data_IF_262311990661
#
_entry.id   IF_262311990661
#
_cell.length_a   1.000
_cell.length_b   1.000
_cell.length_c   1.000
_cell.angle_alpha   90.00
_cell.angle_beta   90.00
_cell.angle_gamma   90.00
#
_symmetry.space_group_name_H-M   'P 1'
#
loop_
_entity.id
_entity.type
_entity.pdbx_description
1 polymer ?
#
# COMPACT_ATOMS: atom_id res chain seq x y z
N UNK A 1 15.70 27.69 2.33
CA UNK A 1 15.14 28.02 3.63
C UNK A 1 13.40 27.68 2.09
N UNK A 2 13.37 27.21 0.91
CA UNK A 2 12.09 26.97 0.56
C UNK A 2 11.66 25.33 0.49
N UNK A 3 11.84 24.67 0.90
CA UNK A 3 11.11 23.39 0.97
C UNK A 3 10.68 22.66 2.48
N UNK A 4 10.95 23.75 3.69
CA UNK A 4 9.82 23.85 4.48
C UNK A 4 9.04 24.51 4.73
N UNK A 5 8.07 24.77 3.51
CA UNK A 5 6.77 25.66 3.52
C UNK A 5 5.58 24.57 3.00
N UNK A 6 5.94 23.00 2.09
CA UNK A 6 5.21 22.19 1.41
C UNK A 6 4.90 21.36 2.35
N UNK A 7 5.96 20.84 3.42
CA UNK A 7 5.54 19.95 4.36
C UNK A 7 4.15 20.45 5.50
N UNK A 8 4.27 21.60 5.80
CA UNK A 8 3.15 21.84 6.87
C UNK A 8 1.86 22.38 5.84
N UNK A 9 1.79 22.51 4.57
CA UNK A 9 0.20 22.37 3.78
C UNK A 9 -0.32 20.97 3.89
N UNK A 10 -0.37 20.40 3.90
CA UNK A 10 -0.38 18.67 4.64
C UNK A 10 -0.79 18.40 5.63
N UNK A 11 -0.55 19.17 6.53
CA UNK A 11 -1.43 19.50 8.18
C UNK A 11 -2.14 19.89 8.14
N UNK A 12 -2.10 21.45 7.61
CA UNK A 12 -3.19 22.09 7.50
C UNK A 12 -4.46 21.81 6.87
N UNK A 13 -4.26 21.12 5.65
CA UNK A 13 -5.32 20.58 4.74
C UNK A 13 -6.23 19.16 5.37
N UNK A 14 -6.05 18.34 6.25
CA UNK A 14 -6.60 18.46 7.18
C UNK A 14 -6.89 18.61 8.06
N UNK A 15 -6.90 19.79 8.73
CA UNK A 15 -7.63 20.61 9.72
C UNK A 15 -9.17 20.37 9.50
N UNK A 16 -10.12 19.67 10.08
CA UNK A 16 -11.46 19.49 9.92
C UNK A 16 -11.88 20.96 10.60
N UNK A 17 -12.90 21.25 9.99
CA UNK A 17 -14.20 22.77 10.28
C UNK A 17 -14.96 21.12 11.22
N UNK A 18 -15.23 21.45 12.67
CA UNK A 18 -15.38 20.75 13.47
C UNK A 18 -16.84 21.72 13.42
N UNK A 19 -17.57 21.03 13.01
CA UNK A 19 -19.18 21.35 13.20
C UNK A 19 -19.34 20.64 14.88
N UNK A 20 -19.64 21.38 15.69
CA UNK A 20 -19.50 20.69 16.99
C UNK A 20 -21.40 20.29 17.71
N UNK A 21 -21.11 19.16 17.08
CA UNK A 21 -22.49 18.53 17.71
C UNK A 21 -22.22 17.70 19.40
N UNK A 22 -22.92 18.42 20.33
CA UNK A 22 -22.32 17.96 21.58
C UNK A 22 -23.04 16.18 21.62
N UNK A 23 -22.84 15.22 21.38
CA UNK A 23 -22.74 13.67 22.01
C UNK A 23 -22.04 13.67 23.09
N UNK A 24 -23.51 12.98 23.92
CA UNK A 24 -23.14 12.16 25.64
C UNK A 24 -22.13 10.97 24.96
N UNK A 25 -22.17 10.16 26.31
CA UNK A 25 -21.38 8.69 25.83
C UNK A 25 -22.25 7.44 25.62
N UNK A 26 -21.96 7.30 24.58
CA UNK A 26 -22.92 6.34 23.64
C UNK A 26 -22.16 4.83 23.88
N UNK A 27 -22.95 3.94 24.69
CA UNK A 27 -22.04 2.85 24.44
C UNK A 27 -21.69 1.88 23.39
N UNK A 28 -20.75 1.25 23.40
CA UNK A 28 -20.47 0.57 22.66
C UNK A 28 -20.87 -0.02 21.76
N UNK A 29 -21.17 0.02 20.14
CA UNK A 29 -22.07 -0.64 19.31
C UNK A 29 -21.49 -2.30 19.58
N UNK A 30 -21.76 -3.22 20.27
CA UNK A 30 -21.30 -4.33 19.95
C UNK A 30 -21.84 -5.19 18.46
N UNK A 31 -21.41 -5.98 17.86
CA UNK A 31 -22.15 -6.86 16.81
C UNK A 31 -22.95 -6.55 15.42
N UNK A 32 -22.49 -4.99 15.02
CA UNK A 32 -23.05 -4.05 14.02
C UNK A 32 -22.19 -4.57 12.58
N UNK A 33 -21.04 -4.58 12.49
CA UNK A 33 -19.94 -4.40 11.16
C UNK A 33 -19.75 -5.90 11.02
N UNK A 34 -19.59 -6.92 11.59
CA UNK A 34 -19.91 -8.32 10.09
C UNK A 34 -21.30 -8.46 9.67
N UNK A 35 -21.90 -7.69 10.15
CA UNK A 35 -23.62 -7.96 9.42
C UNK A 35 -23.72 -6.83 8.24
N UNK A 36 -22.75 -6.40 7.78
CA UNK A 36 -22.81 -5.36 6.72
C UNK A 36 -22.00 -5.81 5.44
N UNK A 37 -20.77 -6.53 5.50
CA UNK A 37 -20.48 -7.32 4.23
C UNK A 37 -21.26 -8.75 4.30
N UNK A 38 -21.55 -9.30 4.81
CA UNK A 38 -22.86 -10.45 4.77
C UNK A 38 -23.84 -9.88 4.37
N UNK A 39 -24.42 -8.56 4.96
CA UNK A 39 -25.77 -8.24 4.18
C UNK A 39 -25.15 -7.56 3.09
N UNK A 40 -24.64 -6.89 2.33
CA UNK A 40 -24.26 -6.34 0.78
C UNK A 40 -24.21 -7.64 0.07
N UNK A 41 -23.57 -8.42 0.42
CA UNK A 41 -23.72 -10.01 -0.15
C UNK A 41 -24.79 -10.54 -0.40
N UNK A 42 -25.99 -10.84 0.46
CA UNK A 42 -26.98 -11.58 0.91
C UNK A 42 -28.06 -10.42 0.12
N UNK A 43 -27.82 -9.28 -0.01
CA UNK A 43 -28.75 -8.33 -0.55
C UNK A 43 -28.61 -8.32 -2.04
N UNK A 44 -27.18 -8.55 -2.53
CA UNK A 44 -26.76 -9.01 -3.88
C UNK A 44 -27.79 -10.12 -4.45
N UNK A 45 -27.20 -11.25 -3.62
CA UNK A 45 -27.64 -12.95 -4.20
C UNK A 45 -29.04 -12.76 -3.92
N UNK A 46 -30.07 -11.89 -3.11
CA UNK A 46 -31.46 -11.96 -3.01
C UNK A 46 -31.95 -10.89 -3.97
N UNK A 47 -31.30 -9.91 -4.44
CA UNK A 47 -31.51 -9.10 -5.74
C UNK A 47 -31.47 -10.14 -7.23
N UNK A 48 -30.72 -10.49 -7.50
CA UNK A 48 -30.46 -11.83 -8.20
C UNK A 48 -31.52 -12.86 -8.18
N UNK A 49 -31.96 -13.28 -7.11
CA UNK A 49 -33.14 -14.05 -7.08
C UNK A 49 -34.52 -13.97 -7.45
N UNK A 50 -34.42 -12.46 -6.98
CA UNK A 50 -35.74 -11.32 -7.34
C UNK A 50 -35.89 -11.76 -8.38
N UNK A 51 -34.54 -11.46 -9.21
CA UNK A 51 -34.99 -10.87 -10.61
C UNK A 51 -34.94 -12.07 -11.56
N UNK A 52 -34.19 -13.27 -11.02
CA UNK A 52 -34.06 -14.26 -12.08
C UNK A 52 -35.05 -15.88 -11.72
N UNK A 53 -35.39 -15.84 -10.45
CA UNK A 53 -36.14 -16.88 -9.88
C UNK A 53 -35.07 -18.10 -9.51
N UNK A 54 -34.21 -17.55 -9.39
CA UNK A 54 -32.76 -19.11 -9.21
C UNK A 54 -33.12 -19.23 -7.65
N UNK A 55 -32.36 -20.49 -7.36
CA UNK A 55 -32.36 -21.09 -5.89
C UNK A 55 -30.89 -19.70 -5.12
N UNK A 56 -31.12 -19.81 -3.77
CA UNK A 56 -30.14 -19.08 -3.67
C UNK A 56 -28.64 -19.32 -3.39
N UNK A 57 -28.51 -20.73 -3.58
CA UNK A 57 -27.04 -21.14 -3.67
C UNK A 57 -26.76 -21.29 -5.36
N UNK A 58 -27.77 -21.12 -5.90
CA UNK A 58 -27.40 -20.67 -7.64
C UNK A 58 -27.33 -19.57 -8.02
N UNK A 59 -27.47 -18.28 -7.21
CA UNK A 59 -27.81 -17.05 -7.03
C UNK A 59 -25.79 -16.82 -7.07
N UNK A 60 -26.23 -17.08 -5.50
CA UNK A 60 -24.79 -17.30 -4.63
C UNK A 60 -23.51 -17.78 -5.45
N UNK A 61 -23.53 -18.71 -6.23
CA UNK A 61 -22.74 -19.17 -7.27
C UNK A 61 -21.94 -18.18 -8.38
N UNK A 62 -23.36 -17.87 -8.87
CA UNK A 62 -23.54 -17.15 -10.13
C UNK A 62 -22.73 -16.07 -9.68
N UNK A 63 -23.09 -15.11 -8.11
CA UNK A 63 -22.59 -13.69 -7.88
C UNK A 63 -21.47 -13.94 -7.44
N UNK A 64 -20.76 -15.40 -7.14
CA UNK A 64 -19.37 -15.66 -6.83
C UNK A 64 -18.80 -15.61 -7.83
N UNK A 65 -19.13 -15.68 -8.86
CA UNK A 65 -18.98 -16.75 -10.06
C UNK A 65 -18.75 -15.80 -10.89
N UNK A 66 -19.13 -14.34 -10.93
CA UNK A 66 -19.48 -12.90 -11.90
C UNK A 66 -18.38 -13.14 -13.05
N UNK A 67 -18.12 -13.76 -14.16
CA UNK A 67 -16.57 -13.71 -14.93
C UNK A 67 -16.47 -12.59 -15.15
N UNK A 68 -15.29 -12.12 -14.98
CA UNK A 68 -14.33 -11.32 -15.64
C UNK A 68 -14.73 -11.06 -16.90
N UNK A 69 -14.45 -9.63 -17.62
CA UNK A 69 -14.32 -9.64 -18.49
C UNK A 69 -13.14 -10.70 -19.31
N UNK A 70 -13.39 -11.91 -20.54
CA UNK A 70 -13.40 -13.07 -20.79
C UNK A 70 -11.44 -13.28 -20.54
N UNK A 71 -10.79 -11.67 -20.37
CA UNK A 71 -9.10 -11.57 -20.46
C UNK A 71 -8.28 -10.86 -19.80
N UNK A 72 -8.88 -10.55 -18.51
CA UNK A 72 -8.00 -9.64 -17.39
C UNK A 72 -7.76 -10.82 -16.45
N UNK A 73 -6.31 -10.89 -16.42
CA UNK A 73 -5.38 -11.77 -15.72
C UNK A 73 -5.09 -10.97 -14.30
N UNK A 74 -5.47 -11.75 -13.64
CA UNK A 74 -4.83 -11.15 -11.83
C UNK A 74 -3.81 -12.19 -11.59
N UNK A 75 -2.68 -11.59 -11.39
CA UNK A 75 -0.99 -11.51 -11.57
C UNK A 75 -1.30 -11.84 -9.81
N UNK A 76 -1.97 -10.98 -9.24
CA UNK A 76 -1.15 -11.07 -7.73
C UNK A 76 0.29 -9.74 -7.75
N UNK A 77 0.93 -9.41 -6.80
CA UNK A 77 1.61 -8.40 -6.52
C UNK A 77 2.20 -7.72 -5.18
N UNK A 78 3.42 -7.39 -4.95
CA UNK A 78 3.93 -6.85 -3.47
C UNK A 78 3.08 -5.59 -3.39
N UNK A 79 3.64 -4.65 -4.56
CA UNK A 79 2.82 -2.86 -3.77
C UNK A 79 2.01 -2.74 -4.72
N UNK A 80 1.11 -1.78 -3.75
CA UNK A 80 -0.25 -1.38 -4.82
C UNK A 80 0.24 -0.70 -6.09
N UNK A 81 0.53 0.63 -5.86
CA UNK A 81 1.17 1.14 -6.91
C UNK A 81 2.15 0.96 -7.75
N UNK A 82 3.00 -0.30 -8.16
CA UNK A 82 3.71 -0.57 -8.64
C UNK A 82 3.02 -1.97 -9.58
N UNK A 83 2.13 -2.88 -8.60
CA UNK A 83 1.34 -3.53 -9.26
C UNK A 83 0.15 -3.04 -10.32
N UNK A 84 -0.55 -1.85 -10.10
CA UNK A 84 -1.26 -0.99 -10.73
C UNK A 84 -0.95 -1.05 -11.90
N UNK A 85 -0.03 -0.49 -12.07
CA UNK A 85 0.82 0.00 -12.93
C UNK A 85 1.43 -1.15 -13.91
N UNK A 86 1.58 -2.28 -13.53
CA UNK A 86 2.75 -3.05 -13.96
C UNK A 86 1.15 -4.27 -14.19
N UNK A 87 0.07 -4.60 -13.78
CA UNK A 87 -0.93 -5.50 -14.01
C UNK A 87 -1.63 -5.00 -15.23
N UNK A 88 -1.61 -3.34 -15.13
CA UNK A 88 -2.68 -3.22 -16.36
C UNK A 88 -1.76 -3.11 -17.54
N UNK A 89 -0.15 -2.73 -17.49
CA UNK A 89 0.32 -2.68 -18.52
C UNK A 89 0.61 -4.60 -19.47
N UNK A 90 0.57 -5.60 -18.12
CA UNK A 90 0.59 -6.64 -18.62
C UNK A 90 -0.90 -6.92 -19.27
N UNK A 91 -1.54 -6.68 -19.03
CA UNK A 91 -3.13 -7.36 -19.46
C UNK A 91 -3.72 -5.96 -20.51
N UNK A 92 -2.88 -4.83 -21.00
CA UNK A 92 -2.80 -4.33 -22.14
C UNK A 92 -1.46 -5.12 -23.42
N UNK A 93 -1.08 -5.88 -22.81
CA UNK A 93 -0.06 -6.62 -23.88
C UNK A 93 1.08 -6.21 -24.20
N UNK A 94 1.95 -5.07 -22.95
CA UNK A 94 3.06 -4.43 -22.71
C UNK A 94 3.79 -5.41 -22.62
N UNK A 95 5.07 -6.04 -23.51
CA UNK A 95 6.09 -6.63 -23.07
C UNK A 95 7.51 -5.92 -22.76
N UNK A 96 8.18 -6.33 -22.17
CA UNK A 96 9.62 -5.94 -21.57
C UNK A 96 10.57 -6.60 -23.12
N UNK A 97 10.74 -5.62 -23.98
CA UNK A 97 11.77 -5.79 -25.04
C UNK A 97 13.13 -6.83 -25.30
N UNK A 98 13.24 -6.86 -23.97
CA UNK A 98 14.94 -7.98 -23.78
C UNK A 98 14.06 -9.50 -23.20
N UNK A 99 13.29 -9.39 -22.92
CA UNK A 99 12.43 -10.82 -22.00
C UNK A 99 10.95 -11.47 -22.97
N UNK A 100 10.75 -10.84 -23.70
CA UNK A 100 9.36 -10.61 -24.37
C UNK A 100 8.30 -11.13 -23.75
N UNK A 101 8.68 -11.60 -22.38
CA UNK A 101 7.28 -11.20 -20.89
C UNK A 101 7.04 -9.51 -20.37
N UNK A 102 5.82 -10.24 -20.36
CA UNK A 102 5.08 -8.54 -19.08
C UNK A 102 6.14 -7.94 -18.26
N UNK A 103 6.37 -6.76 -18.25
CA UNK A 103 6.96 -5.99 -17.52
C UNK A 103 6.58 -6.25 -16.03
N UNK A 104 7.79 -6.60 -15.22
CA UNK A 104 7.61 -6.88 -13.57
C UNK A 104 7.55 -5.31 -13.08
N UNK A 105 6.73 -5.77 -11.69
CA UNK A 105 6.81 -4.90 -10.89
C UNK A 105 8.52 -4.36 -10.23
N UNK A 106 9.52 -5.04 -10.01
CA UNK A 106 10.21 -4.58 -9.77
C UNK A 106 10.88 -3.39 -11.36
N UNK A 107 10.54 -4.01 -12.40
CA UNK A 107 11.30 -2.77 -13.49
C UNK A 107 10.49 -1.62 -13.85
N UNK A 108 8.60 -1.78 -12.96
CA UNK A 108 7.97 -0.53 -12.63
C UNK A 108 8.60 0.59 -11.47
N UNK A 109 9.04 -0.29 -10.72
CA UNK A 109 9.59 0.23 -9.55
C UNK A 109 10.53 1.38 -9.56
N UNK A 110 11.97 0.10 -10.77
CA UNK A 110 13.04 0.91 -10.57
C UNK A 110 13.18 2.12 -11.67
N UNK A 111 12.39 1.59 -12.92
CA UNK A 111 12.15 3.26 -14.07
C UNK A 111 11.22 4.58 -13.48
N UNK A 112 10.39 4.04 -12.22
CA UNK A 112 9.43 4.80 -11.48
C UNK A 112 10.68 5.98 -10.57
N UNK A 113 11.79 5.63 -10.20
CA UNK A 113 12.67 6.11 -9.38
C UNK A 113 12.94 5.21 -8.61
N UNK A 114 12.85 4.05 -8.13
CA UNK A 114 12.85 3.18 -7.17
C UNK A 114 12.58 4.02 -5.94
N UNK A 115 13.32 3.53 -4.85
CA UNK A 115 13.23 3.64 -3.29
C UNK A 115 12.83 4.89 -2.87
N UNK A 116 12.49 5.22 -1.99
CA UNK A 116 12.09 5.95 -0.77
C UNK A 116 12.55 5.80 1.29
N UNK A 117 12.49 6.49 1.82
CA UNK A 117 12.67 6.22 2.82
C UNK A 117 12.24 7.56 3.91
N UNK A 118 11.43 7.06 4.87
CA UNK A 118 11.03 7.84 5.87
C UNK A 118 10.30 6.85 7.14
N UNK A 119 9.93 8.15 7.83
CA UNK A 119 9.56 8.05 8.76
C UNK A 119 8.69 8.82 9.53
N UNK A 120 7.17 8.14 9.93
CA UNK A 120 5.75 9.25 10.19
C UNK A 120 5.34 8.55 11.01
N UNK A 121 4.96 9.04 12.50
CA UNK A 121 4.66 8.90 13.40
C UNK A 121 3.03 9.45 13.65
N UNK A 122 1.81 8.67 13.18
CA UNK A 122 0.78 9.25 13.37
C UNK A 122 -0.08 9.46 14.78
N UNK A 123 -0.58 10.59 15.10
CA UNK A 123 -1.40 10.50 16.18
C UNK A 123 -2.59 10.69 15.87
N UNK A 124 -3.66 9.39 16.23
CA UNK A 124 -5.00 9.75 15.66
C UNK A 124 -5.40 10.34 17.71
N UNK A 125 -5.97 11.30 18.04
CA UNK A 125 -5.87 11.86 18.78
C UNK A 125 -7.50 11.89 19.53
N UNK A 126 -7.94 11.69 18.60
CA UNK A 126 -9.78 11.10 18.83
C UNK A 126 -10.04 9.54 19.14
N UNK A 127 -8.77 8.66 18.70
CA UNK A 127 -8.95 7.54 19.34
C UNK A 127 -7.97 6.79 19.49
N UNK A 128 -7.36 7.92 20.86
CA UNK A 128 -5.99 7.78 21.39
C UNK A 128 -5.31 6.60 20.90
N UNK A 129 -4.81 6.96 19.81
CA UNK A 129 -4.55 5.60 18.70
C UNK A 129 -2.95 6.59 18.49
N UNK A 130 -1.81 6.16 18.27
CA UNK A 130 -0.25 6.05 17.96
C UNK A 130 -0.36 4.93 16.49
N UNK A 131 -0.11 5.48 15.15
CA UNK A 131 0.48 4.37 14.17
C UNK A 131 1.17 5.17 13.57
N UNK A 132 2.09 4.07 12.62
CA UNK A 132 3.37 4.42 12.12
C UNK A 132 3.28 4.32 10.65
N UNK A 133 3.83 5.20 9.51
CA UNK A 133 4.53 4.88 8.16
C UNK A 133 5.96 4.93 8.05
N UNK A 134 6.38 3.65 7.49
CA UNK A 134 7.94 3.61 7.30
C UNK A 134 8.27 3.29 6.05
N UNK A 135 9.47 3.43 5.46
CA UNK A 135 9.41 3.37 4.04
C UNK A 135 9.25 3.73 2.93
N UNK A 136 8.69 3.69 2.38
CA UNK A 136 7.97 4.14 1.07
C UNK A 136 9.15 3.91 -0.06
N UNK A 137 8.45 4.08 -1.37
CA UNK A 137 8.89 4.28 -2.92
C UNK A 137 9.29 5.71 -2.70
N UNK A 138 10.11 6.12 -3.79
CA UNK A 138 10.18 7.04 -4.07
C UNK A 138 9.29 8.45 -4.81
N UNK A 139 9.36 9.59 -3.75
CA UNK A 139 7.95 10.54 -4.41
C UNK A 139 6.56 9.63 -3.76
N UNK A 140 6.58 9.11 -2.82
CA UNK A 140 5.11 8.17 -2.01
C UNK A 140 4.19 9.38 -2.10
N UNK A 141 4.69 10.67 -1.62
CA UNK A 141 3.50 12.39 -0.98
C UNK A 141 2.95 12.29 -2.60
N UNK A 142 3.17 11.73 -3.52
CA UNK A 142 2.54 12.94 -4.77
C UNK A 142 2.35 11.44 -5.66
N UNK A 143 1.20 10.81 -5.49
CA UNK A 143 1.26 8.95 -5.89
C UNK A 143 0.93 9.20 -7.68
N UNK A 144 0.29 10.50 -7.95
CA UNK A 144 0.26 10.53 -9.33
C UNK A 144 1.21 11.24 -10.04
N UNK A 145 2.27 12.15 -9.49
CA UNK A 145 3.42 12.36 -10.29
C UNK A 145 4.51 11.34 -10.66
N UNK A 146 4.17 10.21 -9.45
CA UNK A 146 5.06 9.56 -9.63
C UNK A 146 4.95 7.95 -10.67
N UNK A 147 3.37 8.21 -10.81
CA UNK A 147 3.01 6.84 -11.40
C UNK A 147 3.21 7.09 -13.09
N UNK A 148 2.46 9.30 -13.32
CA UNK A 148 3.25 9.54 -14.81
C UNK A 148 4.73 9.76 -15.06
N UNK A 149 5.72 10.01 -14.33
CA UNK A 149 7.03 9.56 -14.52
C UNK A 149 6.99 8.51 -14.72
N UNK A 150 6.63 7.11 -13.88
CA UNK A 150 6.92 5.61 -14.56
C UNK A 150 6.32 5.75 -15.96
N UNK A 151 5.20 5.79 -16.37
CA UNK A 151 4.54 5.83 -17.36
C UNK A 151 5.38 6.57 -18.70
N UNK A 152 5.75 8.33 -18.46
CA UNK A 152 6.47 8.41 -19.14
C UNK A 152 7.94 8.05 -19.91
N UNK A 153 8.71 7.45 -18.86
CA UNK A 153 10.12 6.59 -18.96
C UNK A 153 9.56 5.76 -20.21
N UNK A 154 8.63 4.79 -18.97
CA UNK A 154 8.16 3.65 -19.99
C UNK A 154 7.64 3.88 -21.33
N UNK A 155 7.43 4.80 -22.23
CA UNK A 155 7.15 6.04 -23.06
C UNK A 155 5.49 5.02 -23.26
N UNK A 156 4.47 4.90 -22.46
CA UNK A 156 2.91 4.65 -21.63
C UNK A 156 2.48 5.83 -21.89
N UNK A 157 1.54 6.33 -22.27
CA UNK A 157 1.01 7.13 -22.45
C UNK A 157 -0.18 7.53 -20.79
N UNK A 158 -0.17 8.34 -20.10
CA UNK A 158 -1.48 8.30 -18.59
C UNK A 158 -2.03 9.34 -19.00
N UNK A 159 -3.29 9.21 -18.63
CA UNK A 159 -4.08 10.52 -18.67
C UNK A 159 -4.77 10.19 -17.25
N UNK A 160 -4.58 11.47 -16.32
CA UNK A 160 -5.05 11.69 -14.92
C UNK A 160 -6.60 12.12 -15.07
N UNK A 161 -7.46 11.60 -14.77
CA UNK A 161 -8.50 12.47 -14.52
C UNK A 161 -9.05 12.85 -13.23
N UNK A 162 -9.67 14.09 -13.02
CA UNK A 162 -9.44 14.62 -11.83
C UNK A 162 -11.24 15.90 -11.65
N UNK A 163 -11.92 15.24 -10.98
CA UNK A 163 -12.98 15.99 -11.39
C UNK A 163 -13.95 15.95 -9.97
N UNK A 164 -14.36 16.96 -9.22
CA UNK A 164 -15.47 17.18 -8.06
C UNK A 164 -16.63 17.07 -8.43
N UNK A 165 -17.26 16.36 -10.01
CA UNK A 165 -18.70 16.04 -10.24
C UNK A 165 -18.49 14.48 -9.91
N UNK A 166 -19.28 14.03 -9.37
CA UNK A 166 -19.21 12.38 -8.88
C UNK A 166 -19.91 11.51 -10.35
N UNK A 167 -20.90 12.42 -11.21
CA UNK A 167 -21.57 12.10 -12.28
C UNK A 167 -20.66 11.95 -14.00
N UNK A 168 -19.32 12.92 -13.27
CA UNK A 168 -18.62 12.74 -14.69
C UNK A 168 -17.23 12.13 -13.96
N UNK A 169 -17.11 11.28 -12.64
CA UNK A 169 -16.20 10.65 -12.12
C UNK A 169 -16.48 9.72 -12.67
N UNK A 170 -17.93 8.89 -12.57
CA UNK A 170 -18.58 7.69 -13.00
C UNK A 170 -18.54 7.59 -14.64
N UNK A 171 -18.98 8.75 -15.05
CA UNK A 171 -18.96 8.56 -16.62
C UNK A 171 -17.65 8.18 -17.18
N UNK A 172 -16.60 9.11 -16.69
CA UNK A 172 -14.84 8.68 -17.20
C UNK A 172 -14.65 7.47 -16.53
N UNK A 173 -15.12 6.38 -15.16
CA UNK A 173 -14.85 5.08 -15.12
C UNK A 173 -15.22 4.54 -16.12
N UNK A 174 -16.82 4.77 -15.95
CA UNK A 174 -17.38 3.83 -17.06
C UNK A 174 -16.86 3.70 -18.85
N UNK A 175 -16.53 4.78 -19.45
CA UNK A 175 -16.31 5.17 -20.34
C UNK A 175 -14.71 4.32 -20.72
N UNK A 176 -13.80 4.53 -19.71
CA UNK A 176 -12.49 3.64 -19.82
C UNK A 176 -13.03 2.02 -19.63
N UNK A 177 -13.58 1.49 -18.45
CA UNK A 177 -13.50 0.04 -18.51
C UNK A 177 -14.84 -0.39 -19.86
N UNK A 178 -15.64 0.49 -20.04
CA UNK A 178 -16.31 -0.05 -21.44
C UNK A 178 -15.67 -0.38 -22.15
N UNK A 179 -14.54 0.47 -22.68
CA UNK A 179 -13.38 0.48 -24.07
C UNK A 179 -12.39 -0.66 -23.76
N UNK A 180 -12.52 -1.43 -22.54
CA UNK A 180 -11.49 -2.19 -22.35
C UNK A 180 -10.55 -2.10 -21.53
N UNK A 181 -10.01 -0.93 -21.14
CA UNK A 181 -9.30 -0.24 -20.68
C UNK A 181 -9.32 -0.40 -19.07
N UNK A 182 -8.44 -0.88 -17.95
CA UNK A 182 -8.48 -1.09 -17.16
C UNK A 182 -7.88 1.07 -16.82
N UNK A 183 -8.87 1.01 -15.33
CA UNK A 183 -8.64 2.20 -14.76
C UNK A 183 -8.18 2.05 -13.70
N UNK A 184 -7.06 2.94 -13.08
CA UNK A 184 -6.29 2.68 -11.83
C UNK A 184 -7.00 3.86 -10.46
N UNK A 185 -7.53 3.82 -9.52
CA UNK A 185 -8.38 4.80 -9.20
C UNK A 185 -8.01 4.85 -7.19
N UNK A 186 -8.17 6.00 -6.69
CA UNK A 186 -7.63 6.34 -6.02
C UNK A 186 -8.77 6.46 -4.99
N UNK A 187 -9.04 5.69 -3.85
CA UNK A 187 -10.36 5.25 -3.28
C UNK A 187 -10.23 5.43 -1.69
N UNK A 188 -11.08 5.17 -1.13
CA UNK A 188 -11.05 5.05 0.70
C UNK A 188 -11.09 3.82 0.74
N UNK A 189 -10.02 3.16 1.78
CA UNK A 189 -9.65 1.47 1.22
C UNK A 189 -10.97 1.28 2.85
N UNK A 190 -11.49 1.89 3.34
CA UNK A 190 -12.41 1.64 4.13
C UNK A 190 -13.75 1.12 3.37
N UNK A 191 -14.21 2.19 3.19
CA UNK A 191 -15.64 1.66 2.01
C UNK A 191 -15.27 1.05 1.04
N UNK A 192 -14.23 0.60 0.35
CA UNK A 192 -14.61 -0.31 -0.38
C UNK A 192 -14.87 -1.53 0.36
N UNK A 193 -14.87 -2.03 1.71
CA UNK A 193 -15.40 -3.30 2.35
C UNK A 193 -14.50 -4.51 2.78
N UNK A 194 -13.96 -4.89 1.49
CA UNK A 194 -13.45 -6.17 1.14
C UNK A 194 -12.22 -6.44 2.20
N UNK A 195 -11.83 -5.12 3.35
CA UNK A 195 -10.55 -5.70 4.08
C UNK A 195 -11.43 -5.32 5.54
N UNK A 196 -12.68 -5.10 5.41
CA UNK A 196 -13.07 -5.12 6.62
C UNK A 196 -12.91 -4.07 8.03
N UNK A 197 -11.72 -2.87 7.03
CA UNK A 197 -11.25 -2.11 8.58
C UNK A 197 -12.50 -1.58 9.15
N UNK A 198 -11.80 -0.93 10.49
CA UNK A 198 -12.92 -0.30 11.17
C UNK A 198 -13.34 1.57 10.71
N UNK A 199 -15.01 1.73 10.62
CA UNK A 199 -15.52 2.62 10.77
C UNK A 199 -13.97 3.99 11.19
N UNK A 200 -13.12 4.30 11.68
CA UNK A 200 -12.80 5.34 12.38
C UNK A 200 -11.96 5.83 11.40
N UNK A 201 -11.21 4.42 10.42
CA UNK A 201 -10.12 4.89 9.19
C UNK A 201 -11.08 5.75 7.88
N UNK A 202 -12.21 5.77 7.87
CA UNK A 202 -12.71 6.23 6.95
C UNK A 202 -12.81 7.35 6.18
N UNK A 203 -12.17 7.92 5.44
CA UNK A 203 -11.56 9.39 5.07
C UNK A 203 -9.88 9.37 5.24
N UNK A 204 -9.29 8.20 5.49
CA UNK A 204 -7.33 8.26 5.54
C UNK A 204 -6.91 7.59 4.27
N UNK A 205 -8.34 7.40 3.45
CA UNK A 205 -7.89 6.81 2.01
C UNK A 205 -7.32 5.72 1.64
N UNK A 206 -6.21 5.33 1.20
CA UNK A 206 -5.40 4.37 0.84
C UNK A 206 -5.32 4.68 -0.43
N UNK A 207 -3.74 2.99 -0.50
CA UNK A 207 -3.66 2.81 -2.19
C UNK A 207 -4.65 2.86 -3.20
N UNK A 208 -4.09 2.53 -4.40
CA UNK A 208 -4.45 2.72 -5.70
C UNK A 208 -5.66 1.34 -5.23
N UNK A 209 -6.60 0.96 -6.50
CA UNK A 209 -7.21 -0.38 -7.02
C UNK A 209 -7.38 0.23 -8.51
N UNK A 210 -7.19 -1.15 -8.99
CA UNK A 210 -7.48 -1.01 -10.79
C UNK A 210 -8.77 -1.99 -10.63
N UNK A 211 -9.86 -0.92 -11.02
CA UNK A 211 -10.84 -1.39 -11.79
C UNK A 211 -10.89 -1.76 -13.40
N UNK A 212 -11.25 -2.91 -13.44
CA UNK A 212 -11.11 -3.77 -14.55
C UNK A 212 -12.64 -4.24 -15.63
N UNK A 213 -13.21 -4.42 -15.01
CA UNK A 213 -14.55 -4.22 -15.48
C UNK A 213 -15.85 -3.70 -14.22
N UNK A 214 -17.02 -3.72 -15.03
CA UNK A 214 -18.05 -3.32 -14.39
C UNK A 214 -19.69 -4.49 -15.41
N UNK A 215 -20.16 -4.91 -13.87
CA UNK A 215 -21.32 -5.90 -13.79
C UNK A 215 -22.63 -4.59 -13.88
N UNK A 216 -23.23 -4.49 -14.60
CA UNK A 216 -24.20 -3.73 -13.93
C UNK A 216 -25.22 -4.79 -13.73
N UNK A 217 -25.29 -5.53 -14.33
CA UNK A 217 -26.73 -6.69 -13.67
C UNK A 217 -26.52 -6.75 -12.36
N UNK A 218 -25.26 -7.50 -12.20
CA UNK A 218 -25.17 -7.65 -10.29
C UNK A 218 -24.84 -6.32 -9.60
N UNK A 219 -24.62 -5.05 -9.74
CA UNK A 219 -24.23 -3.85 -9.70
C UNK A 219 -22.91 -4.02 -8.86
N UNK A 220 -22.08 -4.22 -9.26
CA UNK A 220 -20.59 -4.53 -8.92
C UNK A 220 -19.65 -4.24 -9.80
N UNK A 221 -18.47 -3.56 -9.37
CA UNK A 221 -16.89 -3.28 -9.97
C UNK A 221 -16.37 -4.40 -9.85
N UNK A 222 -15.34 -4.85 -10.73
CA UNK A 222 -14.36 -5.84 -10.99
C UNK A 222 -12.99 -5.11 -10.24
N UNK A 223 -12.39 -5.53 -9.51
CA UNK A 223 -11.26 -4.95 -8.93
C UNK A 223 -10.19 -5.70 -8.77
N UNK A 224 -8.59 -5.48 -9.10
CA UNK A 224 -7.46 -5.68 -8.73
C UNK A 224 -7.23 -4.87 -7.99
N UNK A 225 -6.46 -5.19 -6.71
CA UNK A 225 -5.57 -4.85 -5.71
C UNK A 225 -4.87 -5.66 -4.90
N UNK A 226 -4.23 -6.13 -6.04
CA UNK A 226 -2.77 -7.74 -5.87
C UNK A 226 -3.68 -9.05 -5.61
N UNK A 227 -4.71 -9.11 -5.63
CA UNK A 227 -5.65 -10.77 -5.57
C UNK A 227 -5.29 -11.32 -6.85
N UNK A 228 -5.25 -12.45 -6.59
CA UNK A 228 -5.45 -13.46 -8.01
C UNK A 228 -6.80 -14.29 -7.96
N UNK A 229 -7.29 -14.04 -7.44
CA UNK A 229 -8.86 -14.79 -7.75
C UNK A 229 -10.04 -13.21 -8.10
N UNK A 230 -11.03 -13.54 -8.41
CA UNK A 230 -12.05 -12.37 -8.87
C UNK A 230 -12.64 -11.63 -7.59
N UNK A 231 -12.25 -10.38 -7.10
CA UNK A 231 -12.61 -9.55 -6.17
C UNK A 231 -13.87 -8.63 -6.61
N UNK A 232 -15.03 -8.35 -6.05
CA UNK A 232 -15.90 -7.26 -6.25
C UNK A 232 -16.11 -6.30 -5.49
N UNK A 233 -16.33 -5.08 -5.44
CA UNK A 233 -16.93 -3.73 -5.11
C UNK A 233 -18.19 -3.45 -5.99
N UNK A 234 -19.41 -3.76 -4.62
CA UNK A 234 -20.70 -2.73 -5.09
C UNK A 234 -20.50 -1.04 -5.54
N UNK A 235 -20.84 -1.16 -6.87
CA UNK A 235 -20.69 0.64 -7.22
C UNK A 235 -21.06 1.80 -6.55
N UNK A 236 -22.01 1.76 -5.99
CA UNK A 236 -22.41 2.38 -4.84
C UNK A 236 -21.22 2.70 -3.46
N UNK A 237 -20.32 1.54 -3.30
CA UNK A 237 -19.33 1.81 -2.29
C UNK A 237 -18.51 2.22 -2.94
N UNK A 238 -17.80 1.63 -4.64
CA UNK A 238 -16.92 2.12 -4.98
C UNK A 238 -17.30 4.12 -5.56
N UNK A 239 -18.50 4.12 -5.78
CA UNK A 239 -18.22 5.87 -5.61
C UNK A 239 -18.75 6.57 -4.50
N UNK A 240 -18.82 5.96 -3.75
CA UNK A 240 -18.58 6.58 -1.95
C UNK A 240 -17.04 6.96 -1.63
N UNK A 241 -16.51 5.49 -1.61
CA UNK A 241 -15.01 5.62 -1.71
C UNK A 241 -14.02 6.64 -2.39
N UNK A 242 -14.27 6.71 -3.82
CA UNK A 242 -13.87 7.57 -4.84
C UNK A 242 -14.17 9.27 -4.06
N UNK A 243 -15.76 9.58 -3.90
CA UNK A 243 -15.55 10.65 -3.14
C UNK A 243 -15.15 11.28 -1.46
N UNK A 244 -15.05 10.16 -0.91
CA UNK A 244 -14.58 10.36 0.47
C UNK A 244 -13.17 11.37 0.49
N UNK A 245 -12.26 11.17 -0.24
CA UNK A 245 -11.15 12.09 0.28
C UNK A 245 -11.37 13.13 -0.77
N UNK A 246 -11.29 14.34 -0.45
CA UNK A 246 -12.27 15.39 -0.88
C UNK A 246 -10.65 16.01 -1.77
N UNK A 247 -9.66 15.39 -1.89
CA UNK A 247 -8.01 15.89 -2.05
C UNK A 247 -7.57 15.05 -3.29
N UNK A 248 -8.30 13.35 -2.90
CA UNK A 248 -8.23 12.74 -4.67
C UNK A 248 -9.60 13.03 -5.87
N UNK A 249 -10.33 13.97 -5.74
CA UNK A 249 -11.17 14.28 -6.61
C UNK A 249 -11.46 13.04 -7.48
N UNK A 250 -12.17 12.18 -6.98
CA UNK A 250 -12.14 11.16 -7.61
C UNK A 250 -11.49 10.32 -8.78
N UNK A 251 -9.83 10.92 -8.55
CA UNK A 251 -8.79 10.57 -9.14
C UNK A 251 -8.80 9.27 -10.20
N UNK A 252 -8.48 9.19 -11.51
CA UNK A 252 -8.42 7.96 -12.47
C UNK A 252 -7.35 8.30 -12.76
N UNK A 253 -6.25 6.81 -12.70
CA UNK A 253 -5.26 6.95 -13.83
C UNK A 253 -5.25 6.37 -15.15
N UNK A 254 -5.95 6.32 -16.04
CA UNK A 254 -5.99 5.52 -17.46
C UNK A 254 -4.86 5.51 -18.32
N UNK A 255 -4.22 4.40 -18.55
CA UNK A 255 -3.36 3.77 -19.39
C UNK A 255 -3.43 3.67 -20.87
N UNK A 256 -3.23 4.62 -21.52
CA UNK A 256 -3.94 4.24 -22.92
C UNK A 256 -2.59 3.64 -23.45
N UNK A 257 -2.77 2.68 -25.12
CA UNK A 257 -2.24 1.72 -25.63
C UNK A 257 -0.67 2.94 -26.19
N UNK A 258 0.31 2.34 -26.08
CA UNK A 258 1.10 2.94 -26.45
C UNK A 258 1.54 3.22 -27.88
N UNK A 259 1.64 4.84 -28.29
CA UNK A 259 1.79 5.23 -29.84
C UNK A 259 3.16 4.06 -30.45
N UNK A 260 4.01 3.59 -29.97
CA UNK A 260 5.44 3.03 -30.46
C UNK A 260 4.72 1.57 -29.34
N UNK A 261 5.61 0.72 -29.96
CA UNK A 261 6.24 -0.12 -28.88
C UNK A 261 7.06 0.11 -27.50
N UNK A 262 7.69 0.02 -26.94
CA UNK A 262 8.97 -0.07 -25.79
C UNK A 262 9.72 -0.81 -26.60
N UNK A 263 10.88 -0.42 -26.75
CA UNK A 263 11.87 -0.53 -27.63
C UNK A 263 13.41 -0.83 -26.71
N UNK A 264 14.33 -1.15 -26.81
CA UNK A 264 15.54 -1.50 -25.89
C UNK A 264 15.99 -0.50 -25.55
N UNK A 265 16.16 0.32 -26.56
CA UNK A 265 16.59 1.58 -26.32
C UNK A 265 16.13 3.03 -25.42
N UNK A 266 14.78 2.56 -25.38
CA UNK A 266 13.91 3.22 -24.43
C UNK A 266 13.51 2.81 -22.81
N UNK A 267 13.87 1.49 -22.69
CA UNK A 267 13.53 0.89 -21.63
C UNK A 267 15.22 0.97 -20.97
N UNK A 268 16.37 1.07 -21.92
CA UNK A 268 17.46 1.23 -21.40
C UNK A 268 18.31 2.48 -20.34
N UNK A 269 17.09 3.33 -21.06
CA UNK A 269 17.10 4.99 -20.61
C UNK A 269 16.29 5.12 -19.46
N UNK A 270 15.00 4.41 -19.25
CA UNK A 270 14.31 4.56 -18.65
C UNK A 270 15.08 3.97 -17.18
N UNK A 271 15.72 2.85 -17.18
CA UNK A 271 16.43 2.02 -16.35
C UNK A 271 17.64 3.21 -15.69
N UNK A 272 18.05 4.01 -16.51
CA UNK A 272 19.42 5.15 -16.22
C UNK A 272 18.90 5.94 -15.43
N UNK A 273 17.76 6.59 -16.02
CA UNK A 273 16.88 7.73 -15.05
C UNK A 273 16.63 6.97 -14.01
N UNK A 274 16.11 6.19 -13.89
CA UNK A 274 15.56 5.52 -12.74
C UNK A 274 16.73 5.45 -11.58
N UNK A 275 17.71 5.11 -11.90
CA UNK A 275 18.91 4.51 -11.24
C UNK A 275 19.40 5.56 -10.61
N UNK A 276 19.99 6.91 -11.59
CA UNK A 276 20.60 8.03 -11.44
C UNK A 276 19.80 8.88 -10.43
N UNK A 277 18.16 8.91 -10.25
CA UNK A 277 17.12 9.56 -9.54
C UNK A 277 17.22 8.57 -8.27
N UNK A 278 17.60 7.26 -8.19
CA UNK A 278 17.37 6.79 -6.62
C UNK A 278 18.90 7.20 -6.07
N UNK A 279 20.00 6.91 -6.58
CA UNK A 279 21.09 7.94 -6.35
C UNK A 279 21.00 9.22 -5.62
N UNK A 280 20.62 10.08 -6.55
CA UNK A 280 20.17 11.76 -6.11
C UNK A 280 19.28 11.66 -4.76
N UNK A 281 18.15 10.96 -4.83
CA UNK A 281 17.08 11.11 -3.97
C UNK A 281 17.76 10.05 -2.69
N UNK A 282 18.02 9.01 -1.97
CA UNK A 282 18.11 8.50 -0.92
C UNK A 282 19.69 9.00 -0.75
N UNK A 283 20.66 9.76 -1.48
CA UNK A 283 21.60 10.68 -1.15
C UNK A 283 21.62 12.17 -0.14
N UNK A 284 20.33 12.59 -0.38
CA UNK A 284 19.66 13.90 0.18
C UNK A 284 20.24 13.73 1.43
N UNK A 285 20.04 15.07 2.19
CA UNK A 285 19.99 15.23 3.54
C UNK A 285 18.92 15.46 4.08
N UNK A 286 17.92 15.38 3.69
CA UNK A 286 16.69 14.72 4.20
C UNK A 286 16.70 14.20 5.49
N UNK A 287 15.99 14.69 6.83
CA UNK A 287 15.49 13.47 7.95
C UNK A 287 14.49 13.25 7.96
N UNK A 288 13.79 13.72 6.87
CA UNK A 288 12.13 12.94 6.42
C UNK A 288 11.65 12.37 4.95
N UNK A 289 12.91 12.38 4.27
CA UNK A 289 12.48 12.17 3.44
C UNK A 289 13.58 10.70 2.66
N UNK A 290 14.60 10.88 3.09
CA UNK A 290 16.33 10.32 2.49
C UNK A 290 16.47 9.16 3.89
N UNK A 291 17.67 8.62 3.31
CA UNK A 291 18.39 7.49 4.36
C UNK A 291 18.71 8.16 6.02
N UNK A 292 18.76 9.74 6.36
CA UNK A 292 18.62 10.72 7.32
C UNK A 292 17.24 10.23 7.61
N UNK A 293 16.13 9.96 7.58
CA UNK A 293 14.84 9.63 8.25
C UNK A 293 15.16 8.66 9.29
N UNK A 294 15.69 7.38 8.80
CA UNK A 294 15.67 6.18 9.51
C UNK A 294 16.38 6.42 10.60
N UNK A 295 17.77 6.52 10.27
CA UNK A 295 18.96 7.30 11.87
C UNK A 295 17.93 8.20 12.42
N UNK A 296 17.42 9.13 12.52
CA UNK A 296 16.54 9.97 13.14
C UNK A 296 15.41 8.65 14.04
N UNK A 297 14.56 8.47 13.38
CA UNK A 297 14.09 7.07 14.04
C UNK A 297 14.38 6.37 15.08
N UNK A 298 15.77 5.45 14.32
CA UNK A 298 16.75 5.12 15.31
C UNK A 298 17.05 5.99 17.12
N UNK A 299 17.23 6.73 16.87
CA UNK A 299 17.43 7.95 17.88
C UNK A 299 15.92 8.04 18.44
N UNK A 300 15.39 8.02 18.19
CA UNK A 300 13.64 8.61 18.79
C UNK A 300 13.42 7.34 19.39
N UNK A 301 13.70 6.13 18.77
CA UNK A 301 13.11 5.13 19.55
C UNK A 301 13.86 4.90 21.48
N UNK A 302 15.19 5.62 21.78
CA UNK A 302 15.55 5.32 23.01
C UNK A 302 15.55 6.54 23.87
N UNK A 303 15.67 7.83 22.95
CA UNK A 303 15.87 9.32 23.25
C UNK A 303 14.33 9.49 24.48
N UNK A 304 14.36 9.46 25.56
CA UNK A 304 13.92 9.86 26.39
C UNK A 304 13.77 11.72 26.67
N UNK A 305 14.55 12.44 26.01
CA UNK A 305 14.35 14.48 26.24
C UNK A 305 13.92 14.63 25.29
N UNK A 306 13.66 13.97 23.96
CA UNK A 306 12.89 14.62 23.00
C UNK A 306 11.26 14.47 23.26
N UNK A 307 10.33 15.50 22.86
CA UNK A 307 9.18 15.07 22.60
C UNK A 307 8.46 14.57 21.63
N UNK A 308 9.46 13.94 20.73
CA UNK A 308 8.98 12.89 19.87
C UNK A 308 9.09 11.48 20.38
N UNK A 309 10.54 11.11 21.18
CA UNK A 309 11.17 10.41 21.36
C UNK A 309 9.78 9.53 22.08
N UNK A 310 10.11 7.99 21.85
CA UNK A 310 9.33 6.53 21.89
C UNK A 310 8.98 6.68 23.40
N UNK A 311 10.10 6.66 24.44
CA UNK A 311 10.06 6.34 25.89
C UNK A 311 9.13 7.61 26.35
N UNK A 312 8.97 9.09 25.55
CA UNK A 312 7.96 9.93 25.85
C UNK A 312 6.66 9.84 25.38
N UNK A 313 6.70 9.25 24.21
CA UNK A 313 5.17 9.55 23.35
C UNK A 313 4.56 8.04 24.20
N UNK A 314 5.18 7.31 24.06
CA UNK A 314 4.53 5.99 24.53
C UNK A 314 4.80 5.80 26.18
N UNK A 315 5.18 7.17 27.00
CA UNK A 315 5.10 6.99 28.29
C UNK A 315 4.26 6.07 29.38
N UNK A 316 2.80 6.52 28.79
CA UNK A 316 1.99 5.67 29.25
C UNK A 316 1.21 3.86 28.84
N UNK A 317 2.31 3.96 27.79
CA UNK A 317 2.41 2.14 27.04
C UNK A 317 0.93 2.02 26.28
N UNK A 318 0.24 3.39 26.24
CA UNK A 318 -1.17 3.50 25.35
C UNK A 318 -0.75 3.42 23.70
N UNK A 319 -1.13 2.35 22.88
CA UNK A 319 -0.57 2.07 21.60
C UNK A 319 1.02 1.86 21.38
N UNK A 320 1.60 1.55 21.92
CA UNK A 320 2.71 0.62 22.11
C UNK A 320 2.91 -0.44 21.35
N UNK A 321 1.48 -1.51 21.49
CA UNK A 321 1.92 -2.64 21.15
C UNK A 321 1.52 -2.61 19.22
N UNK A 322 0.31 -1.75 19.63
CA UNK A 322 0.13 -1.31 17.77
C UNK A 322 1.42 -0.62 17.06
N UNK A 323 1.85 0.87 17.81
CA UNK A 323 3.20 1.03 16.63
C UNK A 323 4.29 -0.25 16.83
N UNK A 324 4.52 -1.66 17.41
CA UNK A 324 4.79 -2.22 16.86
C UNK A 324 4.46 -3.32 16.05
N UNK A 325 2.93 -3.00 15.84
CA UNK A 325 2.33 -4.06 14.91
C UNK A 325 2.64 -3.32 13.88
N UNK A 326 2.04 -2.06 13.55
CA UNK A 326 2.36 -1.04 12.45
C UNK A 326 3.85 -1.08 11.88
N UNK A 327 4.99 -1.21 12.99
CA UNK A 327 6.27 -2.00 12.08
C UNK A 327 6.38 -2.58 11.20
N UNK A 328 5.88 -3.51 11.70
CA UNK A 328 5.79 -5.49 11.25
C UNK A 328 4.96 -4.81 9.91
N UNK A 329 3.62 -4.36 9.90
CA UNK A 329 2.98 -4.41 8.88
C UNK A 329 3.75 -3.34 7.55
N UNK A 330 4.58 -2.40 7.96
CA UNK A 330 4.92 -1.55 6.70
C UNK A 330 6.37 -2.18 6.22
N UNK A 331 7.01 -3.34 6.94
CA UNK A 331 8.01 -3.98 6.77
C UNK A 331 8.25 -5.18 6.18
N UNK A 332 7.03 -5.88 6.25
CA UNK A 332 6.62 -7.24 5.75
C UNK A 332 5.91 -7.23 4.92
N UNK A 333 5.74 -7.32 3.57
CA UNK A 333 5.01 -8.01 2.44
C UNK A 333 3.80 -9.07 2.50
N UNK A 334 3.72 -9.52 3.41
CA UNK A 334 2.86 -10.46 3.70
C UNK A 334 2.31 -9.97 4.19
N UNK A 335 1.98 -8.92 4.81
CA UNK A 335 1.22 -8.23 5.67
C UNK A 335 0.23 -7.25 5.11
N UNK A 336 0.25 -6.35 3.26
CA UNK A 336 -0.45 -6.49 2.63
C UNK A 336 -0.24 -5.11 2.56
N UNK A 337 0.22 -4.29 3.54
CA UNK A 337 0.23 -2.71 2.98
C UNK A 337 1.24 -2.07 2.43
N UNK A 338 1.74 -3.34 1.43
CA UNK A 338 2.62 -2.68 0.26
C UNK A 338 3.95 -2.34 0.78
N UNK A 339 4.63 -3.02 1.72
CA UNK A 339 5.77 -3.32 2.30
C UNK A 339 6.91 -1.80 2.71
N UNK A 340 6.78 -1.08 3.29
CA UNK A 340 7.88 0.05 3.04
C UNK A 340 9.03 -0.45 3.12
N UNK A 341 9.46 -2.00 3.23
CA UNK A 341 10.71 -2.26 2.71
C UNK A 341 11.01 -1.70 1.39
N UNK A 342 10.46 -3.31 0.53
CA UNK A 342 10.16 -3.03 -1.21
C UNK A 342 11.54 -2.97 -1.35
N UNK A 343 12.90 -3.24 -0.60
CA UNK A 343 14.71 -3.47 -1.06
C UNK A 343 14.48 -5.33 -1.66
N UNK A 344 13.88 -6.34 -1.25
CA UNK A 344 13.78 -7.13 -2.33
C UNK A 344 13.37 -7.10 -3.72
N UNK A 345 12.66 -6.48 -3.88
CA UNK A 345 11.82 -5.81 -5.41
C UNK A 345 12.94 -5.27 -5.80
N UNK A 346 13.52 -4.19 -5.06
CA UNK A 346 14.83 -2.86 -5.67
C UNK A 346 15.84 -4.02 -6.56
N UNK A 347 16.05 -5.08 -5.37
CA UNK A 347 17.38 -5.53 -5.81
C UNK A 347 16.75 -6.92 -7.10
N UNK A 348 15.49 -7.22 -7.17
CA UNK A 348 14.99 -7.71 -7.92
C UNK A 348 15.36 -6.84 -9.63
N UNK A 349 14.72 -5.94 -9.68
CA UNK A 349 15.03 -4.48 -10.61
C UNK A 349 16.58 -4.59 -11.07
N UNK A 350 17.41 -4.66 -9.60
CA UNK A 350 18.80 -4.54 -10.17
C UNK A 350 19.59 -5.78 -10.69
N UNK A 351 18.96 -6.90 -10.54
CA UNK A 351 19.37 -7.71 -11.18
C UNK A 351 18.66 -7.92 -12.82
N UNK A 352 17.91 -7.39 -13.18
CA UNK A 352 16.68 -7.64 -14.27
C UNK A 352 17.27 -5.99 -15.45
N UNK A 353 18.21 -5.15 -14.40
CA UNK A 353 18.65 -3.76 -14.94
C UNK A 353 20.48 -4.34 -15.03
N UNK A 354 20.68 -5.00 -14.55
CA UNK A 354 22.35 -5.38 -14.26
C UNK A 354 22.32 -6.18 -16.57
N UNK A 355 21.72 -7.45 -16.30
CA UNK A 355 21.40 -7.80 -17.87
C UNK A 355 20.95 -7.16 -18.59
N UNK A 356 19.88 -6.24 -18.73
CA UNK A 356 19.42 -5.55 -19.93
C UNK A 356 20.42 -4.57 -20.36
N UNK A 357 21.64 -3.56 -19.33
CA UNK A 357 22.42 -2.94 -18.95
C UNK A 357 23.50 -3.18 -19.77
N UNK A 358 23.79 -4.54 -19.69
CA UNK A 358 25.04 -4.87 -19.66
C UNK A 358 26.54 -4.47 -18.57
N UNK A 359 25.77 -4.57 -17.54
CA UNK A 359 26.42 -4.05 -16.30
C UNK A 359 26.41 -4.46 -15.06
N UNK A 360 27.72 -5.81 -15.00
CA UNK A 360 27.28 -6.79 -13.96
C UNK A 360 27.81 -6.00 -12.52
N UNK A 361 28.24 -4.55 -12.57
CA UNK A 361 28.31 -3.97 -10.99
C UNK A 361 27.29 -3.77 -10.46
N UNK A 362 26.21 -3.82 -10.89
CA UNK A 362 24.44 -3.37 -10.81
C UNK A 362 24.07 -4.74 -9.53
N UNK A 363 24.62 -6.18 -10.23
CA UNK A 363 24.28 -7.46 -9.62
C UNK A 363 25.08 -7.22 -8.10
N UNK A 364 26.06 -6.77 -7.85
CA UNK A 364 26.92 -6.10 -6.45
C UNK A 364 25.64 -5.61 -5.73
N UNK A 365 24.79 -4.22 -6.58
CA UNK A 365 24.09 -3.65 -5.68
C UNK A 365 22.88 -4.29 -5.26
N UNK A 366 22.90 -4.95 -6.26
CA UNK A 366 21.11 -6.20 -6.13
C UNK A 366 21.96 -6.93 -4.77
N UNK A 367 22.69 -7.42 -4.67
CA UNK A 367 23.44 -8.55 -3.50
C UNK A 367 23.31 -7.22 -1.95
N UNK A 368 23.52 -6.26 -2.15
CA UNK A 368 23.72 -5.22 -0.81
C UNK A 368 22.12 -4.67 -0.68
N UNK A 369 21.14 -4.80 -1.71
CA UNK A 369 20.33 -4.58 -1.60
C UNK A 369 19.37 -5.76 -0.76
N UNK A 370 19.41 -6.77 -1.00
CA UNK A 370 19.38 -8.12 -0.30
C UNK A 370 19.66 -8.24 1.19
N UNK A 371 20.57 -7.70 1.18
CA UNK A 371 21.26 -7.55 2.41
C UNK A 371 20.73 -6.69 3.76
N UNK A 372 20.29 -5.25 3.20
CA UNK A 372 19.36 -4.58 3.54
C UNK A 372 17.92 -4.90 3.54
N UNK A 373 17.42 -5.77 2.95
CA UNK A 373 15.86 -6.25 3.24
C UNK A 373 16.60 -7.19 4.19
N UNK A 374 17.09 -8.28 4.03
CA UNK A 374 17.23 -8.85 5.57
C UNK A 374 17.54 -8.06 6.89
N UNK A 375 17.83 -7.22 6.81
CA UNK A 375 18.20 -6.15 7.88
C UNK A 375 16.98 -5.49 8.25
N UNK A 376 15.94 -5.09 7.27
CA UNK A 376 14.69 -4.51 7.76
C UNK A 376 13.89 -5.65 8.22
N UNK A 377 13.84 -7.10 7.67
CA UNK A 377 13.15 -7.93 8.27
C UNK A 377 13.50 -8.17 10.02
N UNK A 378 14.68 -8.40 10.27
CA UNK A 378 15.29 -8.33 11.18
C UNK A 378 14.26 -6.79 12.55
N UNK A 379 14.64 -5.66 11.82
CA UNK A 379 13.41 -4.66 12.86
C UNK A 379 12.04 -5.19 12.60
N UNK A 380 11.40 -5.98 11.81
CA UNK A 380 9.99 -6.68 11.63
C UNK A 380 9.72 -7.56 13.12
N UNK A 381 11.01 -8.38 13.07
CA UNK A 381 11.18 -9.36 13.69
C UNK A 381 10.89 -9.16 15.21
N UNK A 382 12.13 -8.13 15.21
CA UNK A 382 12.17 -7.30 16.92
C UNK A 382 10.85 -7.21 17.17
N UNK A 383 10.50 -5.85 16.31
CA UNK A 383 9.31 -5.30 16.66
C UNK A 383 8.13 -6.25 16.95
N UNK A 384 8.10 -7.33 16.59
CA UNK A 384 6.58 -8.45 16.75
C UNK A 384 7.17 -10.03 16.72
N UNK A 385 7.76 -10.14 17.52
CA UNK A 385 8.48 -11.17 17.79
C UNK A 385 7.58 -12.43 17.92
N UNK A 386 8.19 -13.60 16.60
CA UNK A 386 7.33 -14.54 16.50
C UNK A 386 6.72 -15.87 17.79
N UNK A 387 7.89 -15.55 18.94
CA UNK A 387 8.13 -16.56 19.73
C UNK A 387 7.08 -16.21 20.95
N UNK A 388 6.81 -14.94 21.11
CA UNK A 388 5.82 -14.63 22.23
C UNK A 388 4.56 -13.98 22.36
N UNK A 389 3.43 -14.94 22.62
CA UNK A 389 2.38 -13.82 22.64
C UNK A 389 2.15 -12.86 23.59
N UNK A 390 1.50 -11.63 22.97
CA UNK A 390 0.21 -11.59 21.97
C UNK A 390 0.65 -11.17 20.26
N UNK A 391 2.09 -11.41 20.74
CA UNK A 391 3.17 -10.43 19.17
C UNK A 391 2.41 -11.66 18.00
N UNK A 392 2.79 -13.00 18.32
CA UNK A 392 2.93 -14.03 17.48
C UNK A 392 1.29 -14.51 16.79
N UNK A 393 0.28 -14.00 17.78
CA UNK A 393 -0.70 -14.25 17.15
C UNK A 393 -1.16 -13.13 16.33
N UNK A 394 -0.55 -11.54 16.38
CA UNK A 394 -1.04 -10.57 15.94
C UNK A 394 -0.64 -10.41 14.35
N UNK A 395 0.76 -11.60 13.82
CA UNK A 395 1.71 -11.70 13.04
C UNK A 395 1.09 -12.79 12.20
N UNK A 396 0.04 -13.97 13.10
CA UNK A 396 -0.67 -15.19 11.89
C UNK A 396 -1.86 -14.00 11.75
N UNK A 397 -2.65 -13.29 12.52
CA UNK A 397 -3.54 -12.63 11.95
C UNK A 397 -3.44 -11.76 10.36
N UNK A 398 -2.17 -11.29 10.73
CA UNK A 398 -1.96 -10.15 10.04
C UNK A 398 -1.48 -10.91 8.70
N UNK A 399 -0.74 -11.95 8.45
CA UNK A 399 -0.36 -12.82 7.13
C UNK A 399 -1.81 -13.34 7.05
N UNK A 400 -2.30 -14.11 7.53
CA UNK A 400 -3.68 -15.13 7.10
C UNK A 400 -4.46 -13.62 6.34
N UNK A 401 -5.39 -12.57 7.30
CA UNK A 401 -5.99 -11.44 6.30
C UNK A 401 -5.30 -11.08 5.24
N UNK A 402 -3.72 -11.08 4.92
CA UNK A 402 -3.55 -10.91 3.72
C UNK A 402 -3.82 -11.39 2.36
N UNK A 403 -3.83 -12.85 3.07
CA UNK A 403 -3.53 -14.17 2.17
C UNK A 403 -5.16 -14.52 1.80
N UNK A 404 -6.13 -13.86 2.71
CA UNK A 404 -7.50 -13.98 2.42
C UNK A 404 -7.93 -13.47 1.71
N UNK A 405 -7.02 -11.76 1.49
CA UNK A 405 -8.13 -10.77 0.46
C UNK A 405 -7.45 -11.23 -0.68
N UNK A 406 -6.26 -12.06 -0.99
CA UNK A 406 -5.81 -12.00 -2.07
C UNK A 406 -6.23 -13.55 -2.53
N UNK A 407 -7.52 -14.18 -1.91
CA UNK A 407 -8.32 -15.33 -2.66
C UNK A 407 -9.20 -14.74 -3.06
N UNK A 408 -10.08 -13.26 -3.10
CA UNK A 408 -10.96 -12.64 -3.34
C UNK A 408 -12.43 -12.91 -3.11
N UNK A 409 -13.16 -12.88 -3.61
CA UNK A 409 -14.45 -12.72 -3.39
C UNK A 409 -14.56 -14.22 -2.47
N UNK A 410 -14.80 -15.14 -2.45
CA UNK A 410 -14.55 -16.87 -2.17
C UNK A 410 -13.98 -16.40 -0.46
N UNK A 411 -13.35 -15.85 -0.16
CA UNK A 411 -12.18 -15.37 1.06
C UNK A 411 -13.20 -14.51 2.16
N UNK A 412 -14.20 -13.99 1.56
CA UNK A 412 -14.58 -12.85 2.88
C UNK A 412 -15.32 -13.37 3.84
N UNK A 413 -15.81 -14.61 3.59
CA UNK A 413 -16.60 -14.93 5.32
C UNK A 413 -15.57 -15.09 6.51
N UNK A 414 -14.17 -15.59 6.00
CA UNK A 414 -13.09 -15.76 6.30
C UNK A 414 -12.10 -14.28 6.51
N UNK A 415 -11.98 -13.81 5.39
CA UNK A 415 -11.39 -12.17 5.87
C UNK A 415 -12.25 -11.47 7.09
N UNK A 416 -13.75 -11.50 7.12
CA UNK A 416 -14.23 -10.62 8.05
C UNK A 416 -14.19 -11.26 9.24
N UNK A 417 -13.93 -12.41 9.43
CA UNK A 417 -13.75 -13.15 11.46
C UNK A 417 -11.90 -12.68 11.30
N UNK A 418 -11.47 -13.16 10.65
CA UNK A 418 -9.88 -12.40 11.01
C UNK A 418 -9.92 -11.35 10.87
N UNK A 419 -10.29 -10.39 10.22
CA UNK A 419 -10.10 -8.77 10.64
C UNK A 419 -10.67 -8.85 12.01
N UNK A 420 -11.65 -8.99 12.11
CA UNK A 420 -12.59 -8.91 13.51
C UNK A 420 -11.51 -9.41 14.92
N UNK A 421 -10.87 -10.45 14.35
CA UNK A 421 -9.68 -11.20 15.59
C UNK A 421 -9.06 -10.09 15.63
N UNK A 422 -8.20 -9.53 14.35
CA UNK A 422 -7.02 -8.64 14.14
C UNK A 422 -7.31 -7.71 15.10
N UNK A 423 -8.17 -6.99 14.70
CA UNK A 423 -9.00 -5.20 15.71
C UNK A 423 -9.36 -5.46 16.85
N UNK A 424 -9.86 -6.86 17.42
CA UNK A 424 -10.01 -7.21 18.68
C UNK A 424 -8.78 -7.51 19.34
N UNK A 425 -7.92 -7.99 19.20
CA UNK A 425 -6.74 -8.13 19.55
C UNK A 425 -5.90 -6.69 19.62
N UNK A 426 -5.91 -6.06 18.91
CA UNK A 426 -5.10 -4.39 18.99
C UNK A 426 -5.80 -3.40 19.98
N UNK A 427 -7.47 -3.89 20.27
CA UNK A 427 -8.32 -2.85 20.68
C UNK A 427 -8.12 -3.46 22.24
N UNK A 428 -7.71 -4.77 22.70
CA UNK A 428 -7.22 -5.09 23.74
C UNK A 428 -5.85 -4.62 24.55
N UNK A 429 -5.15 -4.45 23.47
CA UNK A 429 -3.69 -4.48 23.90
C UNK A 429 -3.69 -2.66 23.45
N UNK A 430 -4.13 -1.88 23.03
CA UNK A 430 -4.34 -0.12 23.17
C UNK A 430 -4.05 0.36 24.39
N UNK A 431 -5.04 -0.07 25.31
CA UNK A 431 -4.40 0.97 26.49
C UNK A 431 -3.55 0.55 27.18
N UNK A 432 -2.49 -0.87 26.96
CA UNK A 432 -1.34 -1.48 27.45
C UNK A 432 -0.34 -2.08 26.54
N UNK A 433 0.93 -1.96 26.93
CA UNK A 433 2.01 -3.20 26.65
C UNK A 433 1.47 -4.59 27.12
N UNK A 434 1.89 -5.57 26.10
CA UNK A 434 1.80 -7.09 26.92
C UNK A 434 3.68 -7.73 27.53
N UNK A 435 3.39 -6.76 28.30
CA UNK A 435 4.69 -6.92 29.21
C UNK A 435 5.08 -5.96 29.99
N UNK A 436 5.82 -5.79 31.38
CA UNK A 436 6.24 -4.49 32.33
C UNK A 436 7.22 -3.52 31.19
N UNK A 437 7.30 -2.70 32.30
CA UNK A 437 7.88 -1.29 31.76
C UNK A 437 9.58 -1.71 31.48
N UNK A 438 9.95 -2.76 32.10
CA UNK A 438 11.56 -3.39 32.07
C UNK A 438 11.46 -4.02 30.48
N UNK A 439 10.70 -4.70 30.30
CA UNK A 439 10.53 -5.40 29.18
C UNK A 439 10.07 -4.42 27.84
N UNK A 440 9.46 -2.86 28.08
CA UNK A 440 9.07 -2.16 27.04
C UNK A 440 10.31 -1.97 26.44
N UNK A 441 11.07 -1.13 27.41
CA UNK A 441 12.35 -0.20 27.85
C UNK A 441 13.48 -1.45 26.95
N UNK A 442 13.23 -2.41 27.07
CA UNK A 442 14.20 -3.55 26.57
C UNK A 442 14.00 -3.95 25.17
N UNK A 443 12.59 -3.99 24.77
CA UNK A 443 12.16 -3.74 23.42
C UNK A 443 12.65 -2.73 22.37
N UNK A 444 12.18 -1.23 23.10
CA UNK A 444 12.66 -0.14 22.28
C UNK A 444 14.24 0.10 22.48
N UNK A 445 14.96 -0.20 23.01
CA UNK A 445 16.21 -0.68 23.16
C UNK A 445 16.57 -1.91 21.57
N UNK A 446 16.17 -2.52 21.63
CA UNK A 446 16.39 -3.78 20.29
C UNK A 446 16.31 -3.23 19.10
N UNK A 447 14.87 -3.04 19.27
CA UNK A 447 14.42 -2.15 17.60
C UNK A 447 15.61 -1.17 17.69
N UNK A 448 15.71 -0.22 17.91
CA UNK A 448 16.72 1.22 18.04
C UNK A 448 18.21 0.55 17.49
N UNK A 449 18.73 -0.87 17.85
CA UNK A 449 19.68 -1.50 17.29
C UNK A 449 19.74 -2.12 15.99
N UNK A 450 18.75 -2.75 15.79
CA UNK A 450 17.82 -3.51 14.33
C UNK A 450 17.72 -2.07 13.37
N UNK A 451 17.25 -0.96 13.88
CA UNK A 451 17.44 0.05 12.67
C UNK A 451 18.47 0.60 12.49
N UNK A 452 19.23 0.81 13.66
CA UNK A 452 20.61 1.35 12.96
C UNK A 452 21.50 0.12 12.05
N UNK A 453 21.28 -1.11 12.24
CA UNK A 453 22.00 -1.78 11.68
C UNK A 453 21.31 -2.03 10.15
N UNK A 454 20.14 -1.61 10.17
CA UNK A 454 19.23 -1.34 8.75
C UNK A 454 19.61 -0.03 8.05
N UNK A 455 19.87 0.86 8.37
CA UNK A 455 20.31 1.98 8.04
C UNK A 455 21.59 2.13 7.95
N UNK A 456 23.02 0.87 8.57
CA UNK A 456 24.06 1.18 7.91
C UNK A 456 23.78 0.41 6.75
N UNK A 457 23.38 -0.95 6.67
CA UNK A 457 23.44 -1.56 5.27
C UNK A 457 22.58 -1.03 3.86
N UNK A 458 21.49 -0.14 4.78
CA UNK A 458 21.09 1.08 3.23
C UNK A 458 22.26 1.66 2.50
N UNK A 459 23.00 2.87 3.95
CA UNK A 459 23.97 3.34 3.26
C UNK A 459 24.89 2.92 2.45
N UNK A 460 25.47 1.76 3.03
CA UNK A 460 26.40 0.58 2.56
C UNK A 460 25.86 0.58 0.62
N UNK A 461 24.40 -0.39 0.95
CA UNK A 461 24.15 -0.33 -0.78
C UNK A 461 23.83 0.58 -1.26
N UNK A 462 23.51 1.89 -0.99
CA UNK A 462 23.77 3.29 -2.02
C UNK A 462 24.99 3.42 -2.27
N UNK A 463 26.06 3.50 -1.31
CA UNK A 463 27.13 3.26 -1.76
C UNK A 463 28.07 2.57 -3.13
N UNK A 464 27.94 1.37 -2.81
CA UNK A 464 27.58 0.19 -4.20
C UNK A 464 26.32 0.57 -5.31
N UNK A 465 25.51 1.19 -5.03
CA UNK A 465 24.61 1.19 -6.19
C UNK A 465 25.19 2.92 -6.76
N UNK A 466 25.57 4.10 -6.18
CA UNK A 466 26.23 4.69 -6.83
C UNK A 466 27.76 4.67 -7.48
N UNK A 467 28.39 3.70 -6.88
CA UNK A 467 29.43 3.21 -7.64
C UNK A 467 29.03 2.38 -8.89
N UNK A 468 28.18 1.59 -8.69
CA UNK A 468 27.81 1.03 -10.21
C UNK A 468 27.15 1.43 -11.41
N UNK A 469 26.79 2.78 -10.85
CA UNK A 469 25.58 3.48 -12.18
C UNK A 469 26.45 4.34 -13.16
N UNK A 470 26.47 3.95 -14.30
CA UNK A 470 26.93 4.61 -15.29
C UNK A 470 27.12 6.42 -15.22
N UNK A 471 27.70 6.74 -15.81
CA UNK A 471 27.84 8.21 -15.99
C UNK A 471 26.69 8.38 -16.96
N UNK A 472 26.05 9.21 -16.92
CA UNK A 472 24.90 9.66 -17.88
C UNK A 472 25.75 10.25 -19.28
#
# INVERSE_FOLDING_TARGET
MAVLGIAWRWSDSIAWRSGMGAWGPAALPRMEQSMTAHKHLKERIRARMARTGESYTTARRHVLNARPPAEYLLLGGVHPDTHAIAGVLANRGLLAPHTGRPLSEAMVLGAGGGLGAGYILWEFKAHNLRSLVLGFRNNWQYPDRWARKACQRLNVPARVLETGSARKAEAELRDAVGQGVPAIAWADQQLLGYRHLPAWLEGHGGPPVTVYGIDDEAGVALVDDRNRAPLTVPLDALAAARARVGSYKHRLLVLDAPAAELDTGGLRRAVREGLAEQVEHLGQRSDSFSLPAFRKWARLLTDPGNAKGWPKVFADRVSLFHACLSVYENLEPAAGWGGGNLRALYAEFLDEAAGLLDAPALGKAAAAYREAADRWHQVAEVALPAGREPFAEARRLTERLQAQVEGGDAAQEEVAVTAAGLWALRDRWRPRFPGDDAEAVALLGALAGAVTAACEAEEAALGVLAAAVPPG
#
